data_IF_566667740366
#
_entry.id   IF_566667740366
#
_cell.length_a   1.000
_cell.length_b   1.000
_cell.length_c   1.000
_cell.angle_alpha   90.00
_cell.angle_beta   90.00
_cell.angle_gamma   90.00
#
_symmetry.space_group_name_H-M   'P 1'
#
loop_
_entity.id
_entity.type
_entity.pdbx_description
1 polymer ?
#
# COMPACT_ATOMS: atom_id res chain seq x y z
N UNK A 1 -0.09 -6.09 -23.01
CA UNK A 1 -0.83 -4.76 -22.27
C UNK A 1 -1.35 -5.14 -21.13
N UNK A 2 -1.16 -4.90 -20.14
CA UNK A 2 -2.13 -4.47 -19.21
C UNK A 2 -2.94 -3.69 -19.31
N UNK A 3 -4.00 -4.18 -18.42
CA UNK A 3 -5.32 -4.03 -18.46
C UNK A 3 -5.21 -2.46 -17.47
N UNK A 4 -5.59 -1.41 -18.03
CA UNK A 4 -5.86 -0.26 -17.76
C UNK A 4 -6.80 -0.54 -16.30
N UNK A 5 -6.65 -0.05 -15.19
CA UNK A 5 -7.51 0.09 -14.27
C UNK A 5 -8.76 0.97 -14.22
N UNK A 6 -8.47 2.06 -15.02
CA UNK A 6 -9.61 2.52 -15.11
C UNK A 6 -10.13 2.93 -17.20
N UNK A 7 -11.21 2.39 -17.72
CA UNK A 7 -11.24 2.31 -19.20
C UNK A 7 -11.05 4.21 -19.49
N UNK A 8 -10.38 4.20 -20.46
CA UNK A 8 -10.30 5.90 -21.31
C UNK A 8 -11.26 6.61 -21.05
N UNK A 9 -12.32 6.22 -21.25
CA UNK A 9 -13.74 6.58 -20.83
C UNK A 9 -13.69 6.93 -19.86
N UNK A 10 -13.93 6.16 -18.57
CA UNK A 10 -14.12 6.42 -17.20
C UNK A 10 -13.12 7.77 -16.72
N UNK A 11 -11.83 7.40 -17.10
CA UNK A 11 -10.80 8.68 -17.20
C UNK A 11 -11.11 9.81 -17.41
N UNK A 12 -11.17 10.26 -18.59
CA UNK A 12 -11.47 11.16 -19.60
C UNK A 12 -13.07 11.82 -18.49
N UNK A 13 -13.41 11.68 -18.10
CA UNK A 13 -14.44 12.14 -17.48
C UNK A 13 -14.08 13.10 -16.28
N UNK A 14 -13.27 12.36 -15.73
CA UNK A 14 -12.42 12.75 -14.79
C UNK A 14 -11.42 13.58 -14.82
N UNK A 15 -10.43 13.32 -15.45
CA UNK A 15 -9.59 14.09 -16.50
C UNK A 15 -9.97 15.68 -17.03
N UNK A 16 -11.52 15.59 -17.40
CA UNK A 16 -11.96 17.04 -18.00
C UNK A 16 -11.70 18.15 -16.63
N UNK A 17 -12.31 18.09 -15.69
CA UNK A 17 -12.11 18.77 -14.67
C UNK A 17 -10.68 18.57 -13.74
N UNK A 18 -10.26 18.04 -14.10
CA UNK A 18 -8.35 17.79 -13.60
C UNK A 18 -7.65 19.19 -13.85
N UNK A 19 -6.92 19.08 -13.07
CA UNK A 19 -6.26 20.22 -13.00
C UNK A 19 -4.71 20.28 -12.36
N UNK A 20 -3.95 19.33 -13.25
CA UNK A 20 -2.49 19.40 -12.15
C UNK A 20 -1.95 20.93 -11.58
N UNK A 21 -2.13 21.91 -12.09
CA UNK A 21 -1.59 23.17 -10.83
C UNK A 21 -2.65 22.97 -9.63
N UNK A 22 -3.56 22.72 -9.67
CA UNK A 22 -4.65 22.82 -8.35
C UNK A 22 -4.11 21.71 -7.49
N UNK A 23 -2.95 20.66 -7.96
CA UNK A 23 -2.47 19.85 -7.05
C UNK A 23 -1.64 20.70 -6.02
N UNK A 24 -1.32 20.07 -4.88
CA UNK A 24 -0.56 20.90 -3.66
C UNK A 24 0.63 20.08 -3.90
N UNK A 25 1.95 20.56 -4.13
CA UNK A 25 2.93 20.13 -3.85
C UNK A 25 3.21 18.88 -5.13
N UNK A 26 2.78 19.25 -6.31
CA UNK A 26 2.97 17.92 -7.21
C UNK A 26 4.24 17.80 -7.97
N UNK A 27 4.84 19.18 -7.60
CA UNK A 27 6.75 18.94 -8.39
C UNK A 27 7.31 18.07 -7.47
N UNK A 28 7.07 18.37 -5.97
CA UNK A 28 7.59 17.07 -4.73
C UNK A 28 7.07 16.10 -4.64
N UNK A 29 5.84 15.39 -5.30
CA UNK A 29 4.99 13.95 -5.16
C UNK A 29 6.16 13.64 -6.54
N UNK A 30 5.82 14.09 -7.76
CA UNK A 30 6.90 14.02 -8.87
C UNK A 30 8.52 13.26 -8.33
N UNK A 31 8.78 14.23 -8.22
CA UNK A 31 10.07 14.21 -7.85
C UNK A 31 10.07 13.03 -6.68
N UNK A 32 9.64 12.59 -5.80
CA UNK A 32 9.57 11.16 -4.87
C UNK A 32 9.39 10.15 -6.20
N UNK A 33 8.04 10.35 -7.01
CA UNK A 33 7.91 8.76 -7.92
C UNK A 33 9.16 8.81 -8.74
N UNK A 34 10.02 9.92 -8.89
CA UNK A 34 10.90 9.56 -10.02
C UNK A 34 12.24 9.20 -9.44
N UNK A 35 12.22 9.30 -7.79
CA UNK A 35 13.17 8.78 -6.80
C UNK A 35 13.19 7.29 -6.73
N UNK A 36 12.06 6.66 -6.68
CA UNK A 36 11.61 5.19 -6.71
C UNK A 36 11.89 5.19 -8.26
N UNK A 37 11.22 5.66 -9.37
CA UNK A 37 11.61 4.86 -10.44
C UNK A 37 13.26 4.50 -10.71
N UNK A 38 14.17 6.03 -10.23
CA UNK A 38 15.72 5.59 -10.21
C UNK A 38 16.11 4.72 -9.67
N UNK A 39 15.30 4.55 -8.24
CA UNK A 39 16.07 3.49 -7.69
C UNK A 39 15.87 1.90 -8.28
N UNK A 40 14.66 1.51 -8.67
CA UNK A 40 14.02 0.57 -9.29
C UNK A 40 15.25 -0.05 -10.52
N UNK A 41 15.61 1.11 -11.27
CA UNK A 41 16.24 1.02 -12.69
C UNK A 41 17.48 1.11 -12.37
N UNK A 42 17.94 1.38 -11.06
CA UNK A 42 19.56 0.76 -10.95
C UNK A 42 19.55 -0.52 -10.10
N UNK A 43 18.59 -0.82 -9.83
CA UNK A 43 18.60 -2.38 -8.92
C UNK A 43 19.49 -1.78 -7.25
N UNK A 44 19.55 -0.77 -6.92
CA UNK A 44 19.52 0.16 -5.78
C UNK A 44 19.02 -0.50 -4.70
N UNK A 45 17.78 -0.87 -4.87
CA UNK A 45 16.60 -1.20 -3.97
C UNK A 45 17.11 -3.32 -3.52
N UNK A 46 17.95 -3.62 -4.08
CA UNK A 46 18.70 -5.06 -3.69
C UNK A 46 19.89 -4.60 -2.74
N UNK A 47 20.41 -3.40 -2.35
CA UNK A 47 21.23 -3.19 -1.33
C UNK A 47 21.18 -2.54 -0.07
N UNK A 48 19.83 -2.03 -0.26
CA UNK A 48 19.00 -1.54 1.44
C UNK A 48 18.81 -2.39 2.08
N UNK A 49 18.66 -1.70 3.19
CA UNK A 49 18.12 -2.49 4.50
C UNK A 49 16.46 -2.66 3.84
N UNK A 50 16.01 -4.03 4.16
CA UNK A 50 14.90 -4.61 3.56
C UNK A 50 13.29 -3.34 4.42
N UNK A 51 13.16 -3.03 5.51
CA UNK A 51 12.31 -2.79 6.69
C UNK A 51 12.58 -1.37 6.20
N UNK A 52 13.72 -0.53 6.52
CA UNK A 52 13.77 0.91 6.14
C UNK A 52 13.45 0.82 4.81
N UNK A 53 13.44 0.41 4.09
CA UNK A 53 13.11 0.44 2.30
C UNK A 53 11.78 0.25 2.52
N UNK A 54 10.84 -0.47 3.13
CA UNK A 54 9.38 -0.61 3.15
C UNK A 54 9.06 0.34 4.03
N UNK A 55 9.29 1.15 5.04
CA UNK A 55 8.95 1.76 5.86
C UNK A 55 8.62 3.55 4.91
N UNK A 56 9.60 3.53 4.41
CA UNK A 56 10.30 4.77 3.77
C UNK A 56 9.12 4.49 2.48
N UNK A 57 8.90 3.86 1.64
CA UNK A 57 8.23 3.47 0.49
C UNK A 57 6.62 3.45 1.24
N UNK A 58 6.36 3.08 2.52
CA UNK A 58 4.96 3.45 2.36
C UNK A 58 4.90 4.66 3.24
N UNK A 59 5.52 5.38 3.76
CA UNK A 59 5.27 7.08 4.03
C UNK A 59 5.81 8.00 2.67
N UNK A 60 6.19 7.65 1.80
CA UNK A 60 6.50 8.47 1.15
C UNK A 60 5.33 8.44 -0.58
N UNK A 61 5.12 6.72 -0.49
CA UNK A 61 3.78 6.92 -1.72
C UNK A 61 2.80 6.78 -1.00
N UNK A 62 1.99 6.31 0.09
CA UNK A 62 1.17 6.51 0.49
C UNK A 62 0.54 7.93 1.13
N UNK A 63 2.05 8.17 1.94
CA UNK A 63 1.81 9.80 2.82
C UNK A 63 2.08 10.95 1.84
N UNK A 64 3.02 10.71 1.57
CA UNK A 64 3.49 12.13 0.60
C UNK A 64 2.87 12.51 -0.56
N UNK A 65 2.60 11.08 -1.26
CA UNK A 65 2.48 11.10 -2.99
C UNK A 65 0.28 10.83 -2.86
N UNK A 66 0.03 10.23 -2.03
CA UNK A 66 -1.66 9.78 -1.97
C UNK A 66 -1.96 10.34 -0.78
N UNK A 67 -1.24 11.28 -0.41
CA UNK A 67 -2.03 12.35 1.08
C UNK A 67 -2.54 11.68 2.26
N UNK A 68 -2.09 10.39 2.51
CA UNK A 68 -2.77 9.48 3.93
C UNK A 68 -1.85 10.33 5.14
N UNK A 69 -2.60 10.97 5.54
CA UNK A 69 -1.83 11.87 6.61
C UNK A 69 -1.49 11.31 7.96
N UNK A 70 -0.11 10.85 8.07
CA UNK A 70 0.79 10.07 8.95
C UNK A 70 1.57 11.27 9.99
N UNK A 71 1.41 12.55 10.32
CA UNK A 71 1.79 13.48 11.01
C UNK A 71 1.03 14.13 11.75
N UNK A 72 0.05 13.78 12.16
CA UNK A 72 -0.73 14.34 13.21
C UNK A 72 -1.49 13.27 14.25
N UNK A 73 -0.44 13.39 15.24
CA UNK A 73 -0.71 12.07 16.72
C UNK A 73 -1.92 11.87 17.37
N UNK A 74 -3.03 12.89 17.21
CA UNK A 74 -4.40 12.54 17.28
C UNK A 74 -5.34 12.30 16.53
N UNK A 75 -4.88 12.17 14.86
CA UNK A 75 -5.74 11.48 14.42
C UNK A 75 -4.80 11.35 13.01
N UNK A 76 -4.35 9.99 12.19
CA UNK A 76 -3.38 9.77 11.12
C UNK A 76 -4.23 8.61 10.69
N UNK A 77 -3.98 8.27 9.21
CA UNK A 77 -4.37 7.42 8.09
C UNK A 77 -3.58 6.41 8.40
N UNK A 78 -2.08 5.97 8.65
CA UNK A 78 -1.43 4.98 7.63
C UNK A 78 -0.95 4.80 9.25
N UNK A 79 -0.95 3.02 9.61
CA UNK A 79 -0.33 2.48 10.69
C UNK A 79 0.87 1.54 9.98
N UNK A 80 2.04 1.57 10.33
CA UNK A 80 3.08 0.85 10.22
C UNK A 80 2.98 -0.65 10.96
N UNK A 81 3.59 -1.65 10.98
CA UNK A 81 3.09 -3.10 11.72
C UNK A 81 2.07 -3.20 13.13
N UNK A 82 0.95 -2.90 12.67
CA UNK A 82 -0.42 -3.05 13.31
C UNK A 82 -0.40 -4.30 13.72
N UNK A 83 -0.21 -4.94 14.82
CA UNK A 83 -0.60 -6.50 14.92
C UNK A 83 -1.89 -6.80 15.12
N UNK A 84 -2.03 -8.08 14.54
CA UNK A 84 -3.46 -8.35 15.12
C UNK A 84 -3.68 -8.56 15.98
N UNK A 85 -5.20 -8.87 16.79
CA UNK A 85 -5.45 -9.53 18.03
C UNK A 85 -5.35 -10.76 18.36
N UNK A 86 -5.59 -11.53 16.67
CA UNK A 86 -5.85 -12.95 16.85
C UNK A 86 -4.70 -13.92 17.03
N UNK A 87 -3.46 -13.35 16.50
CA UNK A 87 -2.27 -14.36 16.61
C UNK A 87 -0.96 -13.49 16.22
N UNK A 88 -0.91 -12.16 16.44
CA UNK A 88 0.05 -11.40 16.49
C UNK A 88 0.83 -11.17 15.36
N UNK A 89 0.43 -11.78 14.29
CA UNK A 89 0.98 -11.86 12.98
C UNK A 89 0.21 -10.07 12.49
N UNK A 90 1.31 -9.35 12.06
CA UNK A 90 1.49 -8.27 11.54
C UNK A 90 0.96 -7.64 9.83
N UNK A 91 0.25 -6.89 9.14
CA UNK A 91 1.02 -6.93 8.12
C UNK A 91 1.92 -5.92 7.71
N UNK A 92 2.88 -5.40 6.77
CA UNK A 92 3.93 -4.06 6.67
C UNK A 92 3.22 -2.74 7.41
N UNK A 93 1.99 -2.65 6.67
CA UNK A 93 0.92 -1.27 7.23
C UNK A 93 -0.53 -1.88 6.87
N UNK A 94 -1.18 -0.47 7.73
CA UNK A 94 -2.75 -0.39 7.67
C UNK A 94 -3.09 1.03 7.25
N UNK A 95 -3.84 1.10 6.71
CA UNK A 95 -4.89 2.21 6.05
C UNK A 95 -6.37 2.51 6.97
N UNK A 96 -6.59 3.53 7.52
CA UNK A 96 -7.76 3.50 8.33
C UNK A 96 -8.11 5.04 9.12
N UNK A 97 -8.51 4.77 10.02
CA UNK A 97 -8.92 6.21 10.35
C UNK A 97 -8.81 5.60 12.24
N UNK A 98 -7.65 6.38 12.11
CA UNK A 98 -6.66 5.93 13.90
C UNK A 98 -6.94 7.04 14.68
N UNK A 99 -7.17 7.44 16.00
CA UNK A 99 -7.45 8.47 16.62
C UNK A 99 -7.68 7.90 18.38
N UNK A 100 -6.75 8.93 19.07
CA UNK A 100 -6.48 8.72 20.41
C UNK A 100 -7.76 9.11 21.34
N UNK A 101 -8.34 8.38 21.74
CA UNK A 101 -9.52 8.81 22.62
C UNK A 101 -9.32 8.63 24.13
N UNK A 102 -10.27 8.21 25.20
CA UNK A 102 -9.99 8.60 26.61
C UNK A 102 -9.70 7.07 26.94
N UNK A 103 -10.23 6.05 26.03
CA UNK A 103 -10.11 4.43 26.36
C UNK A 103 -8.87 3.89 25.39
N UNK A 104 -7.97 4.72 24.75
CA UNK A 104 -6.63 4.32 24.09
C UNK A 104 -7.34 4.89 22.90
N UNK A 105 -6.34 3.66 21.89
CA UNK A 105 -6.24 3.87 20.28
C UNK A 105 -7.50 3.43 19.65
N UNK A 106 -8.21 3.95 19.34
CA UNK A 106 -9.16 3.56 18.08
C UNK A 106 -8.73 3.44 16.83
N UNK A 107 -9.16 2.20 16.20
CA UNK A 107 -8.48 1.74 15.06
C UNK A 107 -9.45 1.22 13.77
N UNK A 108 -10.30 1.93 13.04
CA UNK A 108 -10.80 1.39 12.06
C UNK A 108 -9.83 1.24 11.01
N UNK A 109 -9.54 0.51 10.40
CA UNK A 109 -8.27 -0.76 9.34
C UNK A 109 -9.38 -0.48 8.36
N UNK A 110 -9.63 0.04 7.10
CA UNK A 110 -10.15 -0.08 5.97
C UNK A 110 -9.30 -0.63 4.50
N UNK A 111 -7.37 -0.50 5.05
CA UNK A 111 -6.86 -1.45 3.99
C UNK A 111 -5.46 -1.95 4.72
N UNK A 112 -5.29 -2.65 4.30
CA UNK A 112 -3.61 -3.57 4.69
C UNK A 112 -3.07 -3.45 3.74
N UNK A 113 -1.62 -3.52 3.81
CA UNK A 113 -0.98 -3.22 2.42
C UNK A 113 0.38 -4.16 3.31
N UNK A 114 0.93 -5.22 2.44
CA UNK A 114 1.64 -6.17 2.59
C UNK A 114 3.42 -5.21 1.07
N UNK A 115 4.07 -5.39 1.61
CA UNK A 115 5.42 -5.35 0.98
C UNK A 115 5.91 -6.10 0.51
N UNK A 116 6.79 -6.39 -0.41
CA UNK A 116 7.78 -7.53 -0.48
C UNK A 116 9.16 -6.97 -1.03
N UNK A 117 9.94 -7.80 -1.10
CA UNK A 117 11.35 -7.53 -1.78
C UNK A 117 11.32 -6.92 -3.55
N UNK A 118 11.82 -6.33 -4.73
CA UNK A 118 11.59 -6.05 -5.36
C UNK A 118 11.98 -7.29 -6.84
N UNK A 119 12.82 -8.45 -6.22
CA UNK A 119 12.69 -9.18 -6.94
C UNK A 119 11.42 -10.41 -6.90
N UNK A 120 10.53 -10.20 -5.81
CA UNK A 120 9.45 -11.13 -5.57
C UNK A 120 8.27 -11.16 -6.15
N UNK A 121 8.28 -12.27 -6.51
CA UNK A 121 6.34 -12.42 -6.96
C UNK A 121 5.56 -12.35 -6.39
N UNK A 122 4.19 -11.68 -6.57
CA UNK A 122 3.04 -11.65 -5.58
C UNK A 122 2.20 -12.48 -5.55
N UNK A 123 2.34 -13.57 -6.97
CA UNK A 123 1.45 -14.55 -7.00
C UNK A 123 2.00 -15.85 -7.32
N UNK A 124 3.08 -15.97 -6.49
CA UNK A 124 3.91 -17.37 -6.17
C UNK A 124 4.19 -17.53 -4.97
N UNK A 125 3.68 -19.03 -4.62
CA UNK A 125 3.88 -19.05 -3.25
C UNK A 125 5.28 -19.29 -2.69
N UNK A 126 5.81 -18.46 -1.50
CA UNK A 126 6.95 -18.39 -0.69
C UNK A 126 7.26 -19.86 -0.29
N UNK A 127 8.96 -20.23 0.01
CA UNK A 127 9.16 -21.18 0.30
C UNK A 127 9.42 -20.50 2.02
N UNK A 128 8.52 -20.79 2.13
CA UNK A 128 8.63 -21.18 4.05
C UNK A 128 8.11 -21.97 4.66
N UNK A 129 8.87 -22.66 5.71
CA UNK A 129 8.60 -23.46 6.34
C UNK A 129 7.11 -24.08 6.61
N UNK A 130 6.55 -23.25 7.33
CA UNK A 130 5.53 -23.15 7.82
C UNK A 130 3.77 -22.65 7.25
N UNK A 131 4.44 -22.18 6.18
CA UNK A 131 3.10 -21.52 5.11
C UNK A 131 3.73 -21.11 3.82
N UNK A 132 3.43 -22.01 2.26
CA UNK A 132 3.25 -21.68 1.39
C UNK A 132 2.55 -21.07 0.51
N UNK A 133 2.57 -19.54 0.75
CA UNK A 133 1.17 -19.27 0.16
C UNK A 133 2.30 -17.72 -0.52
N UNK A 134 1.21 -17.00 -1.33
CA UNK A 134 1.76 -15.66 -1.86
C UNK A 134 1.17 -14.56 -0.97
N UNK A 135 2.13 -13.91 -1.51
CA UNK A 135 2.11 -12.32 -0.82
C UNK A 135 0.88 -12.11 -0.99
N UNK A 136 0.01 -12.13 -2.17
CA UNK A 136 -1.66 -12.15 -2.30
C UNK A 136 -2.35 -12.39 -1.37
N UNK A 137 -2.08 -14.20 -1.10
CA UNK A 137 -2.73 -14.55 -0.42
C UNK A 137 -2.74 -14.01 1.12
N UNK A 138 -1.22 -13.77 1.27
CA UNK A 138 -1.01 -13.40 2.78
C UNK A 138 -1.78 -12.27 3.24
N UNK A 139 -1.91 -11.06 2.40
CA UNK A 139 -2.64 -9.92 2.42
C UNK A 139 -3.86 -10.27 2.92
N UNK A 140 -4.64 -10.85 1.96
CA UNK A 140 -5.61 -11.35 2.34
C UNK A 140 -6.47 -12.14 3.36
N UNK A 141 -5.31 -13.17 3.86
CA UNK A 141 -5.34 -13.24 5.25
C UNK A 141 -5.37 -12.35 6.38
N UNK A 142 -4.45 -11.28 5.89
CA UNK A 142 -4.03 -10.29 7.18
C UNK A 142 -5.87 -9.27 7.29
N UNK A 143 -6.35 -8.97 6.23
CA UNK A 143 -7.25 -8.53 5.79
C UNK A 143 -8.60 -9.25 6.63
N UNK A 144 -8.77 -10.43 6.54
CA UNK A 144 -9.86 -11.29 7.28
C UNK A 144 -9.46 -11.00 8.65
N UNK A 145 -8.44 -10.74 9.24
CA UNK A 145 -7.93 -10.88 10.86
C UNK A 145 -8.53 -9.54 11.60
N UNK A 146 -8.21 -8.61 10.61
CA UNK A 146 -8.62 -7.18 10.95
C UNK A 146 -10.09 -6.80 11.35
N UNK A 147 -10.40 -7.89 10.80
CA UNK A 147 -12.34 -7.28 11.23
C UNK A 147 -12.56 -6.18 10.26
N UNK A 148 -14.15 -5.75 10.79
CA UNK A 148 -14.59 -4.60 10.59
C UNK A 148 -14.58 -4.00 9.39
N UNK A 149 -14.64 -3.14 8.91
CA UNK A 149 -14.28 -2.16 7.59
C UNK A 149 -13.34 -2.39 6.71
N UNK A 150 -12.49 -3.32 7.31
CA UNK A 150 -11.10 -4.10 5.86
C UNK A 150 -11.89 -4.45 4.91
N UNK A 151 -11.91 -3.05 4.06
CA UNK A 151 -12.34 -3.61 2.49
C UNK A 151 -11.40 -3.65 1.56
N UNK A 152 -10.17 -3.22 1.45
CA UNK A 152 -9.29 -3.34 0.37
C UNK A 152 -7.87 -3.65 1.05
N UNK A 153 -7.36 -4.84 -0.23
CA UNK A 153 -6.10 -5.45 0.29
C UNK A 153 -5.08 -4.39 -0.82
N UNK A 154 -3.91 -4.18 0.01
CA UNK A 154 -2.70 -3.26 -1.53
C UNK A 154 -1.60 -4.46 -1.38
N UNK A 155 -0.72 -4.52 -2.38
CA UNK A 155 0.31 -5.33 -2.14
C UNK A 155 1.41 -5.10 -3.25
N UNK A 156 2.75 -4.76 -2.52
CA UNK A 156 3.76 -4.28 -4.19
C UNK A 156 4.63 -5.23 -3.47
N UNK A 157 5.42 -5.40 -4.70
CA UNK A 157 7.00 -5.60 -4.53
C UNK A 157 7.68 -3.77 -4.92
N UNK A 158 7.50 -3.15 -4.82
CA UNK A 158 8.33 -1.53 -5.75
C UNK A 158 7.87 -1.23 -6.88
N UNK A 159 7.92 -2.67 -7.43
CA UNK A 159 8.08 -2.11 -9.11
C UNK A 159 6.27 -2.43 -9.08
N UNK A 160 5.58 -2.54 -8.90
CA UNK A 160 4.10 -2.61 -9.51
C UNK A 160 3.15 -2.97 -7.81
N UNK A 161 2.17 -2.05 -8.12
CA UNK A 161 1.63 -1.78 -6.80
C UNK A 161 0.40 -2.17 -7.15
N UNK A 162 -0.60 -3.50 -6.46
CA UNK A 162 -1.74 -3.99 -6.36
C UNK A 162 -2.89 -3.94 -5.57
N UNK A 163 -4.16 -3.38 -5.98
CA UNK A 163 -5.12 -3.25 -4.68
C UNK A 163 -6.39 -3.99 -5.66
N UNK A 164 -6.91 -4.58 -4.29
CA UNK A 164 -7.83 -5.57 -4.63
C UNK A 164 -8.88 -5.10 -3.83
N UNK A 165 -10.64 -5.31 -3.49
CA UNK A 165 -11.40 -5.56 -3.18
C UNK A 165 -11.91 -7.00 -2.51
N UNK A 166 -11.96 -6.59 -0.96
CA UNK A 166 -12.09 -7.87 -0.30
C UNK A 166 -13.36 -8.68 -0.83
N UNK A 167 -13.96 -8.08 -1.53
CA UNK A 167 -14.96 -9.47 -1.76
C UNK A 167 -15.20 -9.40 -3.26
N UNK A 168 -14.02 -8.94 -3.94
CA UNK A 168 -13.80 -9.28 -5.42
C UNK A 168 -11.83 -9.65 -5.65
N UNK A 169 -12.31 -10.93 -6.45
CA UNK A 169 -11.02 -11.76 -6.27
C UNK A 169 -10.36 -10.90 -7.43
N UNK A 170 -11.16 -9.84 -8.74
CA UNK A 170 -10.14 -9.27 -9.45
C UNK A 170 -9.05 -8.03 -9.02
N UNK A 171 -8.36 -8.39 -9.52
CA UNK A 171 -6.69 -7.45 -9.22
C UNK A 171 -6.81 -6.17 -10.02
N UNK A 172 -6.60 -4.98 -9.21
CA UNK A 172 -6.20 -3.60 -10.15
C UNK A 172 -4.67 -3.28 -10.06
N UNK A 173 -3.74 -3.30 -10.96
CA UNK A 173 -2.12 -3.21 -10.93
C UNK A 173 -1.96 -1.34 -11.59
N UNK A 174 -1.18 -1.18 -10.72
CA UNK A 174 -0.74 0.15 -10.63
C UNK A 174 0.88 -0.16 -10.76
N UNK A 175 1.77 0.93 -12.34
CA UNK A 175 3.11 0.68 -12.72
C UNK A 175 3.06 -1.02 -13.40
N UNK A 176 3.58 -0.70 -15.06
CA UNK A 176 4.20 -1.51 -15.51
C UNK A 176 5.57 -0.87 -16.23
#
# INVERSE_FOLDING_TARGET
MGNAIFSQTFLSQYLKDFRLQSETDIYRKKEIIDTWIAMLRSKRLNAVKEEETKSRFILEIFGDVLGFNYKNPSNWLIREELKSKVDATKPDAALGIFHINESGIDNDVQVVIEIKDANTSLDTPQNRKAFNISPVSQAFLYASKMGGNCKWVVVSNFTEIRFYHYSSQGNIRFLT
#
